data_IF_569348736455
#
_entry.id   IF_569348736455
#
_cell.length_a   1.000
_cell.length_b   1.000
_cell.length_c   1.000
_cell.angle_alpha   90.00
_cell.angle_beta   90.00
_cell.angle_gamma   90.00
#
_symmetry.space_group_name_H-M   'P 1'
#
loop_
_entity.id
_entity.type
_entity.pdbx_description
1 polymer ?
#
# COMPACT_ATOMS: atom_id res chain seq x y z
N UNK A 1 -9.48 15.98 -27.80
CA UNK A 1 -8.17 15.90 -27.53
C UNK A 1 -7.13 16.49 -27.86
N UNK A 2 -7.36 17.62 -27.29
CA UNK A 2 -6.14 18.98 -26.89
C UNK A 2 -6.08 19.02 -25.26
N UNK A 3 -7.33 18.85 -24.79
CA UNK A 3 -6.77 18.71 -22.70
C UNK A 3 -6.08 17.50 -23.11
N UNK A 4 -6.60 16.04 -23.48
CA UNK A 4 -5.97 14.80 -23.05
C UNK A 4 -3.82 15.26 -23.30
N UNK A 5 -3.88 15.44 -24.85
CA UNK A 5 -2.65 15.57 -25.07
C UNK A 5 -1.58 16.75 -24.07
N UNK A 6 -2.62 17.73 -23.38
CA UNK A 6 -2.10 18.92 -22.63
C UNK A 6 -1.42 18.33 -21.26
N UNK A 7 -2.29 17.30 -20.52
CA UNK A 7 -2.03 16.89 -19.55
C UNK A 7 -0.93 15.66 -19.32
N UNK A 8 -1.34 14.79 -20.40
CA UNK A 8 -0.35 13.55 -20.29
C UNK A 8 1.01 13.57 -21.28
N UNK A 9 1.49 14.96 -21.43
CA UNK A 9 2.71 15.32 -22.28
C UNK A 9 3.78 14.54 -21.18
N UNK A 10 4.91 14.34 -21.85
CA UNK A 10 5.85 13.41 -20.94
C UNK A 10 6.43 14.46 -20.67
N UNK A 11 6.86 15.83 -21.37
CA UNK A 11 7.45 16.83 -21.11
C UNK A 11 7.78 17.45 -20.05
N UNK A 12 6.40 17.37 -19.46
CA UNK A 12 5.97 17.84 -18.06
C UNK A 12 5.95 16.75 -16.86
N UNK A 13 7.11 16.24 -16.87
CA UNK A 13 6.97 15.52 -15.55
C UNK A 13 5.58 15.57 -14.60
N UNK A 14 5.76 17.23 -13.92
CA UNK A 14 5.18 17.37 -12.83
C UNK A 14 3.39 17.49 -12.77
N UNK A 15 3.30 18.07 -13.69
CA UNK A 15 1.77 17.65 -14.37
C UNK A 15 1.59 16.38 -14.79
N UNK A 16 2.21 15.52 -15.26
CA UNK A 16 1.86 14.39 -15.49
C UNK A 16 1.92 13.42 -14.30
N UNK A 17 2.70 13.29 -13.02
CA UNK A 17 2.30 12.91 -11.88
C UNK A 17 1.33 13.18 -11.32
N UNK A 18 1.08 14.45 -10.96
CA UNK A 18 -0.56 15.35 -10.40
C UNK A 18 -1.65 14.49 -10.73
N UNK A 19 -1.44 14.15 -12.63
CA UNK A 19 -2.74 13.06 -12.92
C UNK A 19 -2.73 12.12 -12.97
N UNK A 20 -1.72 11.52 -12.29
CA UNK A 20 -1.59 9.85 -13.11
C UNK A 20 -1.21 9.25 -11.48
N UNK A 21 -0.26 9.84 -10.67
CA UNK A 21 0.02 9.54 -9.16
C UNK A 21 1.58 9.20 -9.51
N UNK A 22 1.99 8.72 -11.16
CA UNK A 22 3.39 8.49 -11.41
C UNK A 22 4.01 8.66 -12.46
N UNK A 23 5.21 8.59 -12.55
CA UNK A 23 6.19 9.14 -13.52
C UNK A 23 5.87 8.10 -14.94
N UNK A 24 6.26 8.68 -16.07
CA UNK A 24 5.71 8.52 -17.47
C UNK A 24 6.59 7.04 -17.31
N UNK A 25 8.12 7.03 -16.76
CA UNK A 25 8.57 5.62 -16.75
C UNK A 25 8.52 4.65 -16.30
N UNK A 26 7.26 4.88 -15.56
CA UNK A 26 7.03 3.74 -14.84
C UNK A 26 5.54 3.30 -15.68
N UNK A 27 5.03 4.02 -15.92
CA UNK A 27 3.67 3.87 -17.12
C UNK A 27 4.84 3.41 -18.34
N UNK A 28 5.52 3.14 -18.78
CA UNK A 28 6.07 2.62 -20.18
C UNK A 28 6.95 1.00 -19.18
N UNK A 29 7.15 1.10 -18.04
CA UNK A 29 7.64 -0.17 -17.46
C UNK A 29 6.54 -1.29 -17.62
N UNK A 30 4.93 -0.91 -17.13
CA UNK A 30 4.27 -1.21 -16.51
C UNK A 30 3.54 -1.81 -18.41
N UNK A 31 3.73 -0.91 -19.45
CA UNK A 31 3.26 -1.18 -20.68
C UNK A 31 4.26 -2.35 -21.53
N UNK A 32 5.24 -2.08 -21.33
CA UNK A 32 5.99 -3.01 -21.74
C UNK A 32 5.50 -4.81 -21.01
N UNK A 33 5.08 -4.72 -19.34
CA UNK A 33 5.12 -6.01 -19.11
C UNK A 33 3.62 -6.45 -19.36
N UNK A 34 2.88 -5.54 -20.27
CA UNK A 34 1.64 -6.20 -20.27
C UNK A 34 1.32 -5.86 -21.99
N UNK A 35 2.76 -5.45 -22.76
CA UNK A 35 3.03 -5.94 -24.37
C UNK A 35 1.53 -6.67 -24.84
N UNK A 36 1.77 -8.06 -24.30
CA UNK A 36 1.41 -8.79 -25.09
C UNK A 36 -0.08 -9.57 -24.55
N UNK A 37 -0.76 -8.49 -24.02
CA UNK A 37 -1.90 -8.49 -23.06
C UNK A 37 -3.21 -7.82 -23.56
N UNK A 38 -3.10 -7.44 -24.62
CA UNK A 38 -3.73 -5.99 -25.18
C UNK A 38 -4.05 -5.17 -24.61
N UNK A 39 -3.27 -4.15 -23.67
CA UNK A 39 -3.41 -3.10 -23.19
C UNK A 39 -2.58 -2.22 -23.55
N UNK A 40 -3.67 -0.96 -23.82
CA UNK A 40 -3.19 0.43 -24.67
C UNK A 40 -2.14 1.59 -23.41
N UNK A 41 -1.64 1.75 -23.83
CA UNK A 41 -1.05 2.73 -23.16
C UNK A 41 -2.75 3.72 -22.69
N UNK A 42 -3.20 4.15 -23.52
CA UNK A 42 -4.08 4.90 -22.88
C UNK A 42 -5.11 4.64 -21.56
N UNK A 43 -5.63 3.19 -21.80
CA UNK A 43 -6.00 2.26 -20.95
C UNK A 43 -5.69 2.46 -19.84
N UNK A 44 -4.34 2.09 -19.18
CA UNK A 44 -2.76 2.35 -18.44
C UNK A 44 -3.52 3.69 -17.98
N UNK A 45 -3.30 4.84 -18.51
CA UNK A 45 -3.51 6.30 -17.98
C UNK A 45 -5.05 6.65 -17.92
N UNK A 46 -5.96 5.95 -18.58
CA UNK A 46 -7.17 6.19 -17.91
C UNK A 46 -7.53 5.73 -16.43
N UNK A 47 -7.09 4.31 -15.91
CA UNK A 47 -6.62 3.61 -15.05
C UNK A 47 -5.68 4.67 -13.75
N UNK A 48 -4.85 5.14 -14.18
CA UNK A 48 -3.96 5.79 -13.01
C UNK A 48 -4.95 6.57 -12.78
N UNK A 49 -5.06 7.65 -13.69
CA UNK A 49 -6.45 8.67 -13.89
C UNK A 49 -7.43 8.87 -12.72
N UNK A 50 -8.14 7.52 -12.95
CA UNK A 50 -9.08 7.20 -12.18
C UNK A 50 -8.45 6.98 -10.41
N UNK A 51 -7.73 6.03 -10.50
CA UNK A 51 -7.02 6.17 -8.85
C UNK A 51 -6.75 7.32 -8.32
N UNK A 52 -5.66 7.95 -9.34
CA UNK A 52 -5.35 9.42 -8.81
C UNK A 52 -6.03 10.61 -8.42
N UNK A 53 -7.03 10.75 -9.62
CA UNK A 53 -7.84 11.77 -9.63
C UNK A 53 -9.36 11.51 -9.39
N UNK A 54 -9.77 10.29 -8.99
CA UNK A 54 -10.97 9.73 -8.27
C UNK A 54 -12.36 11.44 -8.76
N UNK A 55 -12.28 11.69 -9.99
CA UNK A 55 -13.59 12.34 -10.27
C UNK A 55 -14.77 11.48 -10.38
N UNK A 56 -15.98 12.19 -10.60
CA UNK A 56 -17.14 11.42 -11.45
C UNK A 56 -16.65 11.26 -12.93
N UNK A 57 -17.19 9.88 -12.97
CA UNK A 57 -16.83 9.48 -14.40
C UNK A 57 -17.44 10.17 -15.79
N UNK A 58 -18.50 10.93 -15.55
CA UNK A 58 -18.77 11.87 -16.54
C UNK A 58 -17.43 12.99 -17.34
N UNK A 59 -16.90 13.23 -16.18
CA UNK A 59 -15.82 14.68 -16.54
C UNK A 59 -14.87 13.72 -16.92
N UNK A 60 -14.02 12.35 -16.37
CA UNK A 60 -13.26 11.72 -16.80
C UNK A 60 -13.55 10.94 -18.20
N UNK A 61 -14.63 10.84 -18.23
CA UNK A 61 -15.12 9.54 -19.84
C UNK A 61 -15.04 10.85 -20.81
N UNK A 62 -15.17 12.74 -20.60
CA UNK A 62 -15.17 13.54 -21.68
C UNK A 62 -13.87 13.96 -22.01
N UNK A 63 -12.96 13.77 -20.63
CA UNK A 63 -11.27 14.22 -20.42
C UNK A 63 -10.77 13.45 -21.72
N UNK A 64 -11.05 12.07 -21.55
CA UNK A 64 -10.42 10.76 -22.51
C UNK A 64 -10.98 10.70 -23.89
N UNK A 65 -12.47 10.99 -24.00
CA UNK A 65 -13.57 11.02 -25.04
C UNK A 65 -13.88 9.35 -25.46
N UNK A 66 -13.99 9.20 -24.22
CA UNK A 66 -15.04 7.21 -24.37
C UNK A 66 -16.29 7.64 -23.49
N UNK A 67 -16.65 6.58 -23.46
CA UNK A 67 -18.46 6.17 -23.41
C UNK A 67 -17.54 5.84 -21.80
N UNK A 68 -18.84 5.61 -21.13
CA UNK A 68 -18.90 5.34 -19.51
C UNK A 68 -18.77 3.82 -19.81
N UNK A 69 -19.35 3.04 -20.49
CA UNK A 69 -19.00 1.45 -20.37
C UNK A 69 -17.23 0.93 -20.43
N UNK A 70 -16.96 1.85 -21.99
CA UNK A 70 -15.39 1.33 -22.13
C UNK A 70 -14.17 2.14 -20.87
N UNK A 71 -15.06 3.04 -20.52
CA UNK A 71 -14.01 3.74 -19.45
C UNK A 71 -14.38 2.62 -18.10
N UNK A 72 -14.86 2.40 -17.28
CA UNK A 72 -14.99 1.09 -16.36
C UNK A 72 -14.92 -0.19 -16.83
N UNK A 73 -14.92 -0.84 -18.23
CA UNK A 73 -13.75 -1.66 -18.77
C UNK A 73 -12.76 -1.41 -18.63
N UNK A 74 -11.88 -0.65 -19.32
CA UNK A 74 -10.55 -0.01 -19.04
C UNK A 74 -10.22 -0.14 -17.78
N UNK A 75 -10.92 0.64 -16.68
CA UNK A 75 -10.45 0.35 -15.52
C UNK A 75 -10.35 -0.85 -14.70
N UNK A 76 -11.52 -1.90 -15.10
CA UNK A 76 -11.11 -3.19 -14.51
C UNK A 76 -10.38 -4.55 -15.28
N UNK A 77 -10.47 -3.90 -16.15
CA UNK A 77 -9.30 -5.23 -17.02
C UNK A 77 -8.04 -4.57 -17.12
N UNK A 78 -7.19 -3.50 -16.54
CA UNK A 78 -5.93 -2.69 -16.55
C UNK A 78 -5.86 -3.33 -15.01
N UNK A 79 -6.69 -2.95 -14.20
CA UNK A 79 -6.59 -3.42 -12.91
C UNK A 79 -5.88 -4.62 -12.64
N UNK A 80 -7.15 -5.71 -13.31
CA UNK A 80 -6.67 -6.85 -12.92
C UNK A 80 -5.66 -7.76 -13.72
N UNK A 81 -5.25 -7.18 -14.55
CA UNK A 81 -4.05 -7.70 -15.08
C UNK A 81 -2.90 -7.07 -14.90
N UNK A 82 -2.75 -5.88 -13.92
CA UNK A 82 -1.78 -5.38 -13.43
C UNK A 82 -1.54 -6.46 -11.69
N UNK A 83 -2.78 -6.66 -11.22
CA UNK A 83 -2.75 -7.48 -10.30
C UNK A 83 -2.25 -9.13 -10.33
N UNK A 84 -3.00 -9.40 -11.75
CA UNK A 84 -2.48 -10.85 -12.21
C UNK A 84 -1.51 -11.43 -13.22
N UNK A 85 -0.74 -10.24 -13.42
CA UNK A 85 0.40 -10.79 -14.21
C UNK A 85 1.72 -9.92 -13.48
N UNK A 86 1.36 -8.66 -13.19
CA UNK A 86 2.86 -7.55 -12.62
C UNK A 86 2.49 -8.05 -10.82
N UNK A 87 1.54 -8.40 -10.41
CA UNK A 87 1.83 -8.73 -8.59
C UNK A 87 2.28 -9.96 -8.66
N UNK A 88 2.51 -10.97 -9.01
CA UNK A 88 3.49 -11.50 -8.56
C UNK A 88 4.66 -11.52 -8.84
N UNK A 89 5.18 -10.75 -9.84
CA UNK A 89 6.60 -10.31 -9.98
C UNK A 89 7.08 -8.96 -8.77
N UNK A 90 6.45 -8.72 -8.41
CA UNK A 90 6.74 -7.75 -7.70
C UNK A 90 6.29 -7.88 -5.87
N UNK A 91 5.28 -8.98 -5.55
CA UNK A 91 4.88 -9.91 -4.55
C UNK A 91 5.17 -10.65 -3.73
N UNK A 92 5.81 -11.43 -2.68
CA UNK A 92 5.94 -12.42 -2.18
C UNK A 92 6.86 -12.50 -0.99
N UNK A 93 6.63 -13.18 -0.33
CA UNK A 93 7.55 -13.45 1.21
C UNK A 93 9.40 -13.58 0.80
N UNK A 94 9.49 -14.71 0.06
CA UNK A 94 11.26 -14.55 -0.51
C UNK A 94 11.72 -13.10 -1.10
N UNK A 95 10.92 -11.94 -1.44
CA UNK A 95 11.27 -10.69 -1.89
C UNK A 95 11.57 -9.82 -0.83
N UNK A 96 11.79 -10.40 0.49
CA UNK A 96 12.36 -9.87 1.69
C UNK A 96 13.59 -10.09 1.99
N UNK A 97 14.05 -11.40 0.76
CA UNK A 97 15.66 -11.44 0.99
C UNK A 97 16.61 -10.75 -0.23
N UNK A 98 15.87 -9.76 -1.22
CA UNK A 98 16.35 -9.17 -1.79
C UNK A 98 17.08 -7.86 -1.38
N UNK A 99 17.27 -7.86 0.35
CA UNK A 99 17.83 -6.66 1.02
C UNK A 99 18.79 -7.34 2.18
N UNK A 100 19.68 -7.00 2.26
CA UNK A 100 20.25 -7.27 3.78
C UNK A 100 19.77 -6.98 4.96
N UNK A 101 19.23 -7.24 6.34
CA UNK A 101 18.32 -6.64 7.14
C UNK A 101 19.87 -6.06 7.68
N UNK A 102 19.27 -4.93 8.82
CA UNK A 102 20.11 -4.61 9.51
C UNK A 102 20.86 -5.49 10.49
N UNK A 103 22.36 -4.93 10.76
CA UNK A 103 23.51 -5.14 11.41
C UNK A 103 23.20 -5.23 13.30
N UNK A 104 22.81 -3.63 13.28
CA UNK A 104 22.63 -3.13 14.71
C UNK A 104 22.08 -4.29 15.58
N UNK A 105 22.75 -4.05 16.98
CA UNK A 105 21.90 -5.61 17.86
C UNK A 105 20.35 -5.81 17.86
N UNK A 106 20.13 -4.08 18.06
CA UNK A 106 18.24 -4.15 18.26
C UNK A 106 17.47 -4.80 17.62
N UNK A 107 17.82 -4.75 15.63
CA UNK A 107 17.21 -5.21 14.32
C UNK A 107 17.86 -5.94 13.47
N UNK A 108 18.72 -6.91 14.47
CA UNK A 108 19.51 -8.02 13.73
C UNK A 108 18.05 -9.04 12.94
N UNK A 109 18.60 -9.43 12.18
CA UNK A 109 17.38 -10.80 11.57
C UNK A 109 16.08 -10.10 11.66
N UNK A 110 15.50 -8.53 11.73
CA UNK A 110 14.69 -8.00 11.20
C UNK A 110 14.71 -7.52 9.71
N UNK A 111 13.67 -8.26 9.19
CA UNK A 111 13.51 -8.44 7.55
C UNK A 111 12.63 -7.39 6.98
N UNK A 112 11.68 -7.51 7.75
CA UNK A 112 10.14 -6.69 7.48
C UNK A 112 9.86 -5.61 8.36
N UNK A 113 9.01 -4.59 8.13
CA UNK A 113 8.30 -4.13 8.73
C UNK A 113 6.56 -4.23 8.71
N UNK A 114 5.62 -4.44 9.17
CA UNK A 114 4.66 -4.13 8.85
C UNK A 114 3.54 -3.51 10.09
N UNK A 115 2.32 -2.91 9.16
CA UNK A 115 1.43 -1.84 9.45
C UNK A 115 0.31 -2.21 8.73
N UNK A 116 -1.06 -2.18 9.21
CA UNK A 116 -2.46 -1.67 8.27
C UNK A 116 -2.98 -0.29 8.01
N UNK A 117 -3.45 -0.22 7.29
CA UNK A 117 -3.82 0.75 6.55
C UNK A 117 -5.95 0.96 6.00
N UNK A 118 -6.41 1.68 6.89
CA UNK A 118 -7.89 1.45 6.66
C UNK A 118 -8.33 3.09 5.58
N UNK A 119 -9.02 2.21 4.39
CA UNK A 119 -9.78 2.76 3.57
C UNK A 119 -10.98 3.14 3.42
N UNK A 120 -11.69 4.75 3.85
CA UNK A 120 -12.94 5.11 3.95
C UNK A 120 -13.67 4.62 2.77
N UNK A 121 -15.06 3.80 2.58
CA UNK A 121 -15.58 3.66 2.15
C UNK A 121 -17.13 4.03 2.19
N UNK A 122 -18.49 3.87 1.57
CA UNK A 122 -19.99 4.15 1.35
C UNK A 122 -20.08 3.09 2.37
N UNK A 123 -20.59 3.45 3.42
CA UNK A 123 -22.04 2.93 4.55
C UNK A 123 -22.80 1.74 3.70
N UNK A 124 -22.46 0.67 4.20
CA UNK A 124 -23.52 -0.87 3.75
C UNK A 124 -25.20 0.02 4.37
N UNK A 125 -25.98 -0.32 3.50
CA UNK A 125 -27.29 0.16 3.60
C UNK A 125 -27.58 -1.21 4.33
N UNK A 126 -27.10 -2.38 4.52
CA UNK A 126 -27.42 -3.43 5.43
C UNK A 126 -26.83 -3.10 6.43
N UNK A 127 -27.97 -3.36 7.97
CA UNK A 127 -27.30 -2.93 9.33
C UNK A 127 -26.48 -4.00 9.68
N UNK A 128 -26.59 -5.13 9.54
CA UNK A 128 -25.45 -6.19 9.88
C UNK A 128 -24.25 -5.72 9.36
N UNK A 129 -24.49 -5.89 7.60
CA UNK A 129 -23.15 -6.09 7.27
C UNK A 129 -22.23 -4.26 7.91
N UNK A 130 -23.15 -3.16 7.98
CA UNK A 130 -22.60 -1.91 8.76
C UNK A 130 -21.47 -2.28 9.83
N UNK A 131 -22.59 -3.06 10.60
CA UNK A 131 -21.50 -3.68 11.93
C UNK A 131 -19.93 -3.58 11.51
N UNK A 132 -19.87 -4.77 10.67
CA UNK A 132 -18.73 -5.44 10.54
C UNK A 132 -17.56 -4.51 9.38
N UNK A 133 -18.15 -3.31 8.78
CA UNK A 133 -17.16 -2.42 8.25
C UNK A 133 -16.64 -1.22 9.47
N UNK A 134 -17.49 -1.26 10.49
CA UNK A 134 -17.23 -0.04 10.90
C UNK A 134 -16.24 -0.27 12.11
N UNK A 135 -15.15 1.13 11.83
CA UNK A 135 -13.98 1.00 12.48
C UNK A 135 -14.21 2.02 13.64
N UNK A 136 -13.98 1.19 15.04
CA UNK A 136 -14.11 2.64 16.19
C UNK A 136 -13.42 2.81 16.06
N UNK A 137 -11.95 3.19 15.55
CA UNK A 137 -10.68 3.74 15.89
C UNK A 137 -10.95 4.86 14.69
N UNK A 138 -11.36 4.79 13.92
CA UNK A 138 -11.78 5.79 12.23
C UNK A 138 -12.70 6.25 12.32
N UNK A 139 -13.79 5.98 13.58
CA UNK A 139 -15.47 6.60 13.81
C UNK A 139 -16.26 6.73 12.77
N UNK A 140 -15.74 5.30 11.59
CA UNK A 140 -16.71 5.26 9.89
C UNK A 140 -16.10 4.28 9.50
N UNK A 141 -16.91 4.17 8.56
CA UNK A 141 -17.08 2.78 7.94
C UNK A 141 -15.74 2.64 6.71
N UNK A 142 -15.06 1.15 6.61
CA UNK A 142 -13.60 1.17 6.53
C UNK A 142 -12.92 0.05 5.70
N UNK A 143 -12.75 -0.18 4.55
CA UNK A 143 -11.50 -1.53 4.52
C UNK A 143 -10.80 -1.47 5.17
N UNK A 144 -9.79 -2.32 5.49
CA UNK A 144 -8.70 -2.45 6.45
C UNK A 144 -7.92 -3.20 5.52
N UNK A 145 -6.14 -3.23 5.26
CA UNK A 145 -5.37 -3.47 4.51
C UNK A 145 -4.17 -3.47 5.30
N UNK A 146 -3.44 -4.97 5.02
CA UNK A 146 -1.98 -5.39 6.11
C UNK A 146 -1.02 -5.02 5.15
N UNK A 147 -0.01 -4.11 5.26
CA UNK A 147 1.19 -4.27 4.14
C UNK A 147 2.19 -4.57 4.50
N UNK A 148 3.14 -4.97 4.18
CA UNK A 148 4.05 -5.64 4.96
C UNK A 148 5.74 -5.14 3.77
N UNK A 149 6.57 -4.58 4.39
CA UNK A 149 7.78 -4.07 3.54
C UNK A 149 8.79 -4.36 4.37
N UNK A 150 9.81 -4.06 3.43
CA UNK A 150 11.44 -4.78 3.38
C UNK A 150 11.36 -3.12 4.53
N UNK A 151 12.35 -3.47 5.39
CA UNK A 151 12.95 -2.51 6.45
C UNK A 151 14.01 -1.30 5.91
N UNK A 152 14.81 -1.86 5.23
CA UNK A 152 16.22 -1.02 4.59
C UNK A 152 15.68 0.08 3.65
N UNK A 153 14.44 -0.54 2.71
CA UNK A 153 14.51 0.70 1.98
C UNK A 153 12.48 0.37 1.81
N UNK A 154 11.92 0.03 2.37
CA UNK A 154 10.61 0.39 2.51
C UNK A 154 9.78 -0.64 1.34
N UNK A 155 10.18 -0.94 0.84
CA UNK A 155 9.96 -1.70 -0.73
C UNK A 155 8.68 -2.57 -0.29
N UNK A 156 7.21 -2.21 -0.64
CA UNK A 156 5.96 -2.94 -0.75
C UNK A 156 6.49 -4.68 -1.32
N UNK A 157 6.62 -5.79 -0.65
CA UNK A 157 7.02 -7.25 -0.55
C UNK A 157 5.71 -7.68 -0.53
N UNK A 158 4.73 -7.51 0.44
CA UNK A 158 3.06 -8.00 0.27
C UNK A 158 2.08 -7.46 0.78
N UNK A 159 1.06 -7.41 0.51
CA UNK A 159 -0.14 -6.74 1.14
C UNK A 159 -1.28 -8.19 1.41
N UNK A 160 -2.19 -7.81 2.40
CA UNK A 160 -3.34 -8.78 2.98
C UNK A 160 -4.44 -7.97 3.23
N UNK A 161 -5.78 -8.45 2.61
CA UNK A 161 -6.67 -7.97 2.27
C UNK A 161 -7.93 -8.27 1.42
N UNK A 162 -8.88 -7.63 1.07
CA UNK A 162 -9.59 -7.00 2.24
C UNK A 162 -9.89 -7.57 3.76
N UNK A 163 -9.93 -6.71 4.60
CA UNK A 163 -10.66 -6.85 6.20
C UNK A 163 -11.29 -5.64 6.19
N UNK A 164 -12.52 -6.17 7.06
CA UNK A 164 -13.15 -5.39 7.60
C UNK A 164 -12.66 -4.26 8.50
N UNK A 165 -13.05 -3.34 8.72
CA UNK A 165 -12.71 -2.12 9.11
C UNK A 165 -12.75 -2.37 11.14
N UNK A 166 -13.57 -3.01 11.72
CA UNK A 166 -13.78 -3.57 12.94
C UNK A 166 -12.05 -4.48 13.70
N UNK A 167 -11.86 -5.53 12.28
CA UNK A 167 -10.87 -6.46 12.67
C UNK A 167 -9.46 -5.31 13.40
N UNK A 168 -9.20 -6.78 14.26
CA UNK A 168 -7.83 -6.03 14.94
C UNK A 168 -6.80 -6.43 13.80
N UNK A 169 -5.39 -5.65 13.69
CA UNK A 169 -4.37 -5.82 12.94
C UNK A 169 -3.52 -6.44 13.70
N UNK A 170 -3.50 -7.02 14.60
CA UNK A 170 -3.24 -8.66 15.10
C UNK A 170 -3.74 -9.96 14.29
N UNK A 171 -5.04 -9.75 14.44
CA UNK A 171 -5.37 -11.26 13.88
C UNK A 171 -5.40 -10.83 12.61
N UNK A 172 -5.33 -9.94 11.59
CA UNK A 172 -4.95 -9.45 10.43
C UNK A 172 -3.89 -9.95 9.90
N UNK A 173 -2.67 -9.65 10.68
CA UNK A 173 -1.27 -10.06 10.34
C UNK A 173 -0.94 -11.83 11.00
N UNK A 174 -1.63 -12.28 11.76
CA UNK A 174 -2.41 -13.84 12.03
C UNK A 174 -2.78 -14.58 10.49
N UNK A 175 -3.64 -13.65 10.13
CA UNK A 175 -4.37 -14.73 9.19
C UNK A 175 -3.69 -14.40 8.07
N UNK A 176 -2.81 -13.27 7.77
CA UNK A 176 -1.48 -13.01 6.65
C UNK A 176 -0.41 -14.33 6.61
N UNK A 177 -0.19 -14.57 7.78
CA UNK A 177 1.00 -15.76 8.25
C UNK A 177 0.33 -16.98 7.86
N UNK A 178 -0.80 -17.28 8.32
CA UNK A 178 -1.18 -18.67 7.87
C UNK A 178 -1.81 -19.02 6.52
N UNK A 179 -2.30 -18.05 6.24
CA UNK A 179 -3.33 -18.12 4.29
C UNK A 179 -1.77 -17.89 3.70
N UNK A 180 -1.02 -17.41 3.88
CA UNK A 180 0.32 -17.11 2.93
C UNK A 180 1.13 -17.85 3.20
N UNK A 181 1.03 -18.97 4.34
CA UNK A 181 1.95 -20.08 4.46
C UNK A 181 3.60 -19.07 5.32
N UNK A 182 3.69 -18.23 5.97
CA UNK A 182 4.74 -17.70 6.03
C UNK A 182 5.79 -18.31 6.17
N UNK A 183 6.78 -18.52 6.01
CA UNK A 183 7.63 -19.53 6.70
C UNK A 183 8.77 -18.14 7.48
N UNK A 184 9.28 -17.93 8.16
CA UNK A 184 9.73 -17.49 9.15
C UNK A 184 11.49 -18.47 9.44
N UNK A 185 12.54 -17.78 8.98
CA UNK A 185 14.17 -18.22 9.96
C UNK A 185 14.09 -18.00 11.04
N UNK A 186 14.99 -19.06 11.46
CA UNK A 186 15.97 -18.78 12.76
C UNK A 186 15.92 -17.73 13.57
N UNK A 187 15.13 -17.20 14.68
CA UNK A 187 15.12 -15.80 15.25
C UNK A 187 14.90 -14.29 14.24
N UNK A 188 14.01 -14.69 12.72
CA UNK A 188 13.51 -13.72 11.98
C UNK A 188 12.71 -12.80 12.93
N UNK A 189 13.11 -11.52 12.66
CA UNK A 189 11.89 -10.23 13.07
C UNK A 189 11.27 -9.65 12.24
N UNK A 190 9.91 -9.66 12.69
CA UNK A 190 9.16 -8.47 11.91
C UNK A 190 8.64 -7.63 12.84
N UNK A 191 9.23 -5.84 12.42
CA UNK A 191 9.23 -5.10 13.28
C UNK A 191 7.02 -4.63 12.82
N UNK A 192 6.75 -4.14 14.08
CA UNK A 192 5.46 -3.93 14.17
C UNK A 192 5.31 -2.54 15.18
N UNK A 193 3.82 -1.99 15.23
CA UNK A 193 3.31 -1.29 15.87
C UNK A 193 2.81 -2.02 17.33
N UNK A 194 2.70 -0.76 18.62
CA UNK A 194 1.95 -1.95 19.76
C UNK A 194 0.87 -2.21 19.26
N UNK A 195 -0.05 -2.93 18.25
CA UNK A 195 -1.16 -3.45 18.15
C UNK A 195 -1.36 -4.88 17.90
N UNK A 196 0.43 -4.79 17.58
CA UNK A 196 1.43 -6.26 17.44
C UNK A 196 1.90 -6.93 18.13
N UNK A 197 1.97 -6.72 19.46
CA UNK A 197 2.02 -7.57 20.41
C UNK A 197 1.60 -8.32 20.72
N UNK A 198 2.24 -9.75 21.09
CA UNK A 198 1.64 -10.92 20.97
C UNK A 198 1.29 -12.07 19.62
N UNK A 199 2.27 -11.29 18.57
CA UNK A 199 2.68 -11.89 17.48
C UNK A 199 3.51 -13.14 17.43
N UNK A 200 4.27 -12.91 17.95
CA UNK A 200 5.21 -13.59 18.10
C UNK A 200 6.60 -13.49 17.71
N UNK A 201 7.67 -13.57 17.82
CA UNK A 201 8.82 -12.69 16.66
C UNK A 201 8.73 -11.80 15.93
N UNK A 202 8.14 -10.86 16.45
CA UNK A 202 7.55 -9.22 16.38
C UNK A 202 8.27 -8.63 17.59
N UNK A 203 8.80 -7.44 16.82
CA UNK A 203 9.36 -6.41 17.63
C UNK A 203 8.66 -5.19 17.64
N UNK A 204 7.88 -4.21 18.87
CA UNK A 204 6.94 -3.55 18.80
C UNK A 204 7.10 -2.77 19.87
N UNK A 205 7.00 -1.69 19.90
CA UNK A 205 7.34 -0.82 21.16
C UNK A 205 6.63 -0.95 22.80
N UNK A 206 7.35 -1.18 23.59
CA UNK A 206 6.88 -0.63 25.11
C UNK A 206 5.64 -0.17 25.31
N UNK A 207 4.47 -0.48 25.49
CA UNK A 207 3.04 -0.25 25.90
C UNK A 207 3.42 0.25 27.92
N UNK A 208 3.12 1.72 27.93
CA UNK A 208 3.11 2.12 29.08
C UNK A 208 1.34 1.71 29.61
N UNK A 209 1.77 1.02 31.09
CA UNK A 209 0.63 0.62 32.04
C UNK A 209 0.41 1.66 33.46
N UNK A 210 -0.79 1.65 33.70
CA UNK A 210 -0.92 2.75 34.64
C UNK A 210 -0.12 2.66 35.86
N UNK A 211 0.23 1.45 36.34
CA UNK A 211 0.94 1.18 37.40
C UNK A 211 2.57 0.87 37.03
N UNK A 212 2.63 1.25 35.65
CA UNK A 212 4.16 0.70 34.89
C UNK A 212 4.44 1.90 34.08
N UNK A 213 4.78 3.12 34.59
CA UNK A 213 4.97 3.92 33.41
C UNK A 213 5.84 3.60 32.76
N UNK A 214 6.61 4.30 31.71
CA UNK A 214 7.67 4.01 30.94
C UNK A 214 8.93 5.11 31.37
N UNK A 215 10.11 4.08 31.91
CA UNK A 215 11.03 5.13 32.12
C UNK A 215 11.81 5.35 31.29
N UNK A 216 12.83 5.94 31.67
CA UNK A 216 13.76 7.00 30.05
C UNK A 216 14.45 6.08 29.37
N UNK A 217 14.73 4.66 29.46
CA UNK A 217 15.58 3.59 28.58
C UNK A 217 14.20 2.78 27.71
N UNK A 218 12.72 2.84 28.54
CA UNK A 218 11.82 2.76 27.65
C UNK A 218 11.42 3.71 26.54
N UNK A 219 11.33 4.81 26.74
CA UNK A 219 10.91 5.78 26.27
C UNK A 219 11.94 5.93 24.72
N UNK A 220 13.47 5.61 25.18
CA UNK A 220 14.72 5.88 24.63
C UNK A 220 14.36 4.28 23.35
N UNK A 221 13.85 3.47 23.79
CA UNK A 221 13.79 2.21 23.35
C UNK A 221 12.91 2.32 22.31
N UNK A 222 11.62 3.01 22.99
CA UNK A 222 10.51 3.12 21.67
C UNK A 222 10.65 4.43 20.74
N UNK A 223 11.41 5.16 20.90
CA UNK A 223 12.06 6.37 19.79
C UNK A 223 12.86 5.77 18.96
N UNK A 224 13.29 5.02 18.94
CA UNK A 224 14.35 3.96 18.19
C UNK A 224 13.01 3.05 17.26
N UNK A 225 12.44 2.37 18.24
CA UNK A 225 11.38 1.40 17.22
C UNK A 225 10.38 2.70 16.28
N UNK A 226 9.76 3.50 17.00
CA UNK A 226 9.12 4.57 16.37
C UNK A 226 9.71 5.07 14.74
N UNK A 227 11.46 5.44 14.87
CA UNK A 227 11.87 5.84 13.86
C UNK A 227 12.65 4.71 12.90
N UNK A 228 12.70 3.60 13.42
CA UNK A 228 12.64 2.35 12.48
C UNK A 228 11.43 1.87 11.57
N UNK A 229 10.15 2.64 11.88
CA UNK A 229 8.96 2.16 11.64
C UNK A 229 8.36 3.10 10.85
N UNK A 230 9.25 4.52 10.55
CA UNK A 230 8.96 5.18 9.58
C UNK A 230 8.49 4.73 8.23
N UNK A 231 9.59 4.16 7.94
CA UNK A 231 9.24 3.53 7.05
C UNK A 231 8.39 2.78 5.88
N UNK A 232 7.81 2.21 6.80
CA UNK A 232 6.02 1.69 6.52
C UNK A 232 5.11 2.85 6.78
N UNK A 233 5.19 4.01 7.28
CA UNK A 233 4.15 4.70 7.04
C UNK A 233 4.46 5.66 5.73
N UNK A 234 5.29 5.40 5.63
CA UNK A 234 5.83 6.40 3.85
C UNK A 234 5.79 5.62 3.19
N UNK A 235 5.56 3.92 3.10
CA UNK A 235 5.08 3.07 1.91
C UNK A 235 3.63 3.33 2.04
N UNK A 236 2.97 3.28 3.05
CA UNK A 236 1.89 3.25 2.87
C UNK A 236 1.40 4.68 2.17
N UNK A 237 2.11 5.58 2.60
CA UNK A 237 2.06 7.04 2.33
C UNK A 237 2.07 7.05 0.56
N UNK A 238 2.85 6.21 -0.16
CA UNK A 238 2.73 6.50 -1.36
C UNK A 238 1.57 5.43 -2.23
N UNK A 239 0.87 4.55 -1.79
CA UNK A 239 -0.77 3.91 -2.30
C UNK A 239 -1.19 5.28 -1.53
N UNK A 240 -1.30 5.47 -0.74
CA UNK A 240 -2.31 6.70 -0.05
C UNK A 240 -2.21 7.56 -0.75
N UNK A 241 -1.54 8.18 -1.64
CA UNK A 241 -1.25 9.50 -2.99
C UNK A 241 -2.49 9.41 -3.52
N UNK A 242 -2.99 8.34 -4.26
CA UNK A 242 -4.33 7.98 -4.83
C UNK A 242 -5.98 8.78 -3.98
N UNK A 243 -6.02 9.67 -4.67
CA UNK A 243 -7.65 10.03 -3.93
C UNK A 243 -8.39 8.78 -3.57
N UNK A 244 -8.61 7.36 -4.34
CA UNK A 244 -9.59 7.12 -4.29
C UNK A 244 -9.40 6.33 -2.80
N UNK A 245 -8.39 6.22 -2.34
CA UNK A 245 -8.24 5.47 -1.01
C UNK A 245 -8.22 7.24 0.26
N UNK A 246 -7.83 7.68 -0.11
CA UNK A 246 -8.08 9.14 1.12
C UNK A 246 -9.31 10.13 1.07
N UNK A 247 -10.04 10.16 0.23
CA UNK A 247 -11.27 10.20 -0.08
C UNK A 247 -12.39 8.96 0.49
N UNK A 248 -13.86 8.78 0.65
CA UNK A 248 -14.66 7.80 0.55
C UNK A 248 -14.64 7.18 -0.82
N UNK A 249 -14.62 5.66 -0.65
CA UNK A 249 -14.79 5.16 -1.79
C UNK A 249 -16.43 4.95 -2.51
N UNK A 250 -16.60 5.58 -3.50
CA UNK A 250 -17.84 5.49 -4.01
C UNK A 250 -18.59 4.42 -5.56
N UNK A 251 -17.49 3.19 -5.41
CA UNK A 251 -17.40 2.71 -6.60
C UNK A 251 -17.80 1.21 -5.74
N UNK A 252 -18.31 0.66 -6.44
CA UNK A 252 -18.18 -0.90 -6.03
C UNK A 252 -17.34 -1.56 -5.34
N UNK A 253 -17.52 -2.30 -3.96
CA UNK A 253 -16.97 -2.47 -2.94
C UNK A 253 -16.11 -3.89 -3.53
N UNK A 254 -16.47 -4.74 -4.00
CA UNK A 254 -15.56 -5.54 -4.82
C UNK A 254 -14.08 -5.08 -5.57
N UNK A 255 -14.66 -3.82 -6.62
CA UNK A 255 -13.54 -3.53 -7.20
C UNK A 255 -12.40 -2.63 -6.17
N UNK A 256 -12.97 -2.60 -4.84
CA UNK A 256 -11.71 -1.55 -3.84
C UNK A 256 -10.46 -2.38 -3.32
N UNK A 257 -10.48 -3.96 -3.67
CA UNK A 257 -9.31 -4.42 -3.30
C UNK A 257 -8.76 -4.57 -4.86
N UNK A 258 -9.41 -4.72 -5.85
CA UNK A 258 -8.36 -4.90 -6.98
C UNK A 258 -8.10 -3.58 -7.19
N UNK A 259 -8.20 -1.98 -6.98
CA UNK A 259 -7.52 -0.80 -6.86
C UNK A 259 -6.53 -0.89 -5.63
N UNK A 260 -6.94 -1.56 -4.94
CA UNK A 260 -5.28 -1.18 -3.43
C UNK A 260 -4.29 -1.81 -4.03
N UNK A 261 -4.47 -3.34 -4.32
CA UNK A 261 -3.71 -4.31 -4.71
C UNK A 261 -2.65 -3.61 -6.09
N UNK A 262 -3.32 -2.72 -6.98
CA UNK A 262 -3.26 -2.20 -8.16
C UNK A 262 -2.15 -0.81 -7.78
N UNK A 263 -2.56 -0.11 -6.80
CA UNK A 263 -1.86 1.21 -6.38
C UNK A 263 -0.79 0.51 -5.31
N UNK A 264 -0.80 -0.27 -4.53
CA UNK A 264 0.35 -1.09 -3.87
C UNK A 264 1.14 -1.61 -4.87
N UNK A 265 1.61 -2.18 -5.73
CA UNK A 265 2.65 -2.70 -7.18
C UNK A 265 2.89 -1.82 -7.54
N UNK A 266 1.97 -0.77 -8.12
CA UNK A 266 2.87 0.40 -8.49
C UNK A 266 3.80 1.35 -7.53
N UNK A 267 3.47 1.02 -6.05
CA UNK A 267 4.28 1.88 -5.67
C UNK A 267 5.32 0.87 -5.01
N UNK A 268 5.26 -0.43 -5.32
CA UNK A 268 6.67 -1.30 -5.18
C UNK A 268 7.29 -0.81 -5.99
N UNK A 269 7.25 -0.67 -7.31
CA UNK A 269 7.81 -0.53 -9.05
C UNK A 269 8.43 0.34 -8.78
N UNK A 270 8.00 1.72 -7.85
CA UNK A 270 8.52 3.08 -7.96
C UNK A 270 9.44 3.03 -6.51
N UNK A 271 9.26 2.67 -5.92
CA UNK A 271 10.34 2.44 -4.46
C UNK A 271 11.64 1.50 -5.27
N UNK A 272 11.05 0.64 -6.15
CA UNK A 272 12.71 -0.13 -6.66
C UNK A 272 13.19 0.49 -7.59
N UNK A 273 12.39 1.43 -8.52
CA UNK A 273 13.19 1.66 -9.54
C UNK A 273 13.41 3.16 -9.90
N UNK A 274 12.97 4.05 -8.78
CA UNK A 274 13.03 5.79 -9.25
C UNK A 274 12.95 6.67 -7.80
N UNK A 275 12.17 5.85 -6.85
CA UNK A 275 12.02 6.90 -5.58
C UNK A 275 12.22 6.38 -4.36
N UNK A 276 12.94 5.71 -4.25
CA UNK A 276 13.67 4.71 -2.56
C UNK A 276 13.12 5.79 -1.75
N UNK A 277 12.79 5.06 -0.14
CA UNK A 277 12.16 5.98 0.72
C UNK A 277 13.43 6.94 1.32
N UNK A 278 12.94 8.02 1.74
CA UNK A 278 14.06 8.82 2.20
C UNK A 278 14.51 8.73 3.60
N UNK A 279 15.67 8.29 3.73
CA UNK A 279 15.96 8.60 5.01
C UNK A 279 16.40 7.04 6.01
N UNK A 280 16.22 6.20 4.90
CA UNK A 280 15.79 4.16 5.40
C UNK A 280 16.66 3.92 5.95
N UNK A 281 18.46 4.49 4.99
CA UNK A 281 19.52 3.63 6.22
C UNK A 281 20.02 4.81 6.87
N UNK A 282 20.09 5.88 6.87
CA UNK A 282 20.83 6.85 8.11
C UNK A 282 19.56 6.44 9.84
N UNK A 283 18.00 5.88 9.46
CA UNK A 283 17.55 5.55 10.40
C UNK A 283 17.96 4.35 11.35
N UNK A 284 18.05 3.41 10.46
CA UNK A 284 18.46 2.16 10.88
C UNK A 284 20.00 1.35 11.05
N UNK A 285 20.57 2.23 10.08
CA UNK A 285 22.36 1.62 10.05
C UNK A 285 23.02 2.34 10.77
N UNK A 286 23.06 3.46 11.50
CA UNK A 286 23.69 4.46 12.36
C UNK A 286 23.08 4.66 14.02
N UNK A 287 22.07 3.86 13.90
CA UNK A 287 21.22 4.05 15.52
C UNK A 287 21.82 2.17 16.14
#
# INVERSE_FOLDING_TARGET
MFQFRKIFRTSNRRVFQENTGTAPSIVAHIFIQLLNHHVTIKQILITLHFLKQYTQQVNACSLFGVRIDVYNECIRDVMFKIVTIIGPLEFGWEKRLNQVPPTTPLFQNCWTVIDATECNIERPQDYRVQELYYSGKKKRHTMKYHVVCNITNGRIIDVHGPFFGRNHDIAIARSWIEDNQIQRGEGEIILGDSAYVGLGNCLTPIKSRRFNPLDQADMDFNNVIGSARIVVEQSINRIKKYKCFTERWRNDRSLHPLAFYTASIISAIEIRTSFPIANTLNNILYL
#
